data_IF_236136858965
#
_entry.id   IF_236136858965
#
_cell.length_a   1.000
_cell.length_b   1.000
_cell.length_c   1.000
_cell.angle_alpha   90.00
_cell.angle_beta   90.00
_cell.angle_gamma   90.00
#
_symmetry.space_group_name_H-M   'P 1'
#
loop_
_entity.id
_entity.type
_entity.pdbx_description
1 polymer ?
#
# COMPACT_ATOMS: atom_id res chain seq x y z
N UNK A 1 -8.54 -22.84 -6.41
CA UNK A 1 -8.26 -22.71 -4.94
C UNK A 1 -8.97 -21.28 -3.85
N UNK A 2 -10.26 -21.65 -3.58
CA UNK A 2 -11.22 -20.36 -3.42
C UNK A 2 -10.17 -19.83 -1.99
N UNK A 3 -9.12 -19.02 -1.95
CA UNK A 3 -8.33 -18.86 -0.67
C UNK A 3 -9.65 -17.88 0.55
N UNK A 4 -10.05 -19.15 1.68
CA UNK A 4 -10.79 -18.42 2.40
C UNK A 4 -10.23 -17.35 3.50
N UNK A 5 -10.51 -15.97 3.52
CA UNK A 5 -9.85 -15.18 4.48
C UNK A 5 -10.98 -14.93 5.38
N UNK A 6 -11.03 -15.25 6.65
CA UNK A 6 -11.41 -14.52 7.56
C UNK A 6 -11.55 -13.40 7.98
N UNK A 7 -12.33 -12.40 8.39
CA UNK A 7 -12.73 -11.25 8.86
C UNK A 7 -12.00 -10.68 10.00
N UNK A 8 -10.67 -10.14 10.05
CA UNK A 8 -10.13 -10.27 11.24
C UNK A 8 -10.68 -8.92 12.19
N UNK A 9 -12.20 -8.67 12.08
CA UNK A 9 -12.86 -7.58 13.06
C UNK A 9 -14.16 -8.86 13.32
N UNK A 10 -14.34 -9.57 12.90
CA UNK A 10 -15.81 -10.30 12.84
C UNK A 10 -15.60 -11.95 13.05
N UNK A 11 -14.27 -12.32 12.67
CA UNK A 11 -14.21 -13.41 12.22
C UNK A 11 -14.91 -14.53 11.08
N UNK A 12 -15.98 -13.73 10.37
CA UNK A 12 -16.89 -14.45 9.53
C UNK A 12 -15.79 -14.34 7.68
N UNK A 13 -16.10 -15.91 7.56
CA UNK A 13 -15.50 -15.93 5.76
C UNK A 13 -16.30 -15.44 5.05
N UNK A 14 -16.42 -14.03 4.50
CA UNK A 14 -16.97 -13.82 3.57
C UNK A 14 -16.26 -14.75 2.45
N UNK A 15 -17.90 -14.42 1.56
CA UNK A 15 -17.67 -15.00 0.04
C UNK A 15 -16.93 -14.09 -0.98
N UNK A 16 -17.09 -12.99 -0.89
CA UNK A 16 -15.61 -12.03 -1.31
C UNK A 16 -15.42 -10.98 -0.21
N UNK A 17 -13.90 -11.67 0.27
CA UNK A 17 -13.14 -10.97 1.37
C UNK A 17 -12.80 -9.17 1.02
N UNK A 18 -12.66 -8.41 1.26
CA UNK A 18 -12.08 -7.17 0.77
C UNK A 18 -10.86 -7.12 1.57
N UNK A 19 -9.40 -7.21 0.96
CA UNK A 19 -8.36 -6.92 1.67
C UNK A 19 -8.06 -5.41 1.96
N UNK A 20 -6.92 -4.81 3.07
CA UNK A 20 -6.67 -3.73 3.30
C UNK A 20 -5.68 -3.22 1.82
N UNK A 21 -6.26 -2.09 0.75
CA UNK A 21 -5.43 -1.69 0.24
C UNK A 21 -4.11 -1.37 0.47
N UNK A 22 -3.82 -0.96 1.80
CA UNK A 22 -2.33 -0.38 1.79
C UNK A 22 -1.14 -1.78 1.84
N UNK A 23 -1.57 -2.79 2.74
CA UNK A 23 -0.57 -3.84 2.69
C UNK A 23 -1.44 -5.35 2.41
N UNK A 24 -2.63 -5.75 2.14
CA UNK A 24 -3.27 -6.20 1.68
C UNK A 24 -3.13 -7.57 2.58
N UNK A 25 -2.90 -7.67 3.34
CA UNK A 25 -2.90 -8.88 4.68
C UNK A 25 -3.70 -8.93 4.93
N UNK A 26 -4.63 -7.66 5.80
CA UNK A 26 -6.25 -8.56 6.50
C UNK A 26 -6.96 -8.37 5.80
N UNK A 27 -8.01 -9.28 5.79
CA UNK A 27 -9.58 -9.20 4.91
C UNK A 27 -10.29 -8.79 6.18
N UNK A 28 -11.39 -8.46 5.37
CA UNK A 28 -12.76 -7.58 5.77
C UNK A 28 -14.00 -8.00 5.41
N UNK A 29 -15.51 -8.34 6.00
CA UNK A 29 -16.31 -8.21 4.91
C UNK A 29 -16.99 -7.54 4.51
N UNK A 30 -16.41 -6.08 4.93
CA UNK A 30 -17.26 -4.66 4.45
C UNK A 30 -15.80 -3.39 5.13
N UNK A 31 -16.52 -2.32 4.85
CA UNK A 31 -15.89 -0.90 5.26
C UNK A 31 -15.79 -0.77 6.77
N UNK A 32 -17.27 -0.92 7.56
CA UNK A 32 -17.17 -0.83 8.75
C UNK A 32 -16.20 -1.74 9.52
N UNK A 33 -16.61 -3.07 9.29
CA UNK A 33 -15.44 -3.87 9.73
C UNK A 33 -14.17 -3.65 9.82
N UNK A 34 -13.31 -3.19 8.24
CA UNK A 34 -12.53 -2.44 8.38
C UNK A 34 -11.83 -1.31 9.54
N UNK A 35 -12.82 0.16 9.69
CA UNK A 35 -13.26 0.73 10.36
C UNK A 35 -12.80 0.54 11.83
N UNK A 36 -13.67 -0.30 12.03
CA UNK A 36 -13.70 -0.75 13.76
C UNK A 36 -12.37 -1.58 13.96
N UNK A 37 -11.44 -2.07 13.05
CA UNK A 37 -10.21 -2.92 13.46
C UNK A 37 -9.30 -2.03 13.25
N UNK A 38 -9.35 -0.69 12.47
CA UNK A 38 -8.34 0.40 11.62
C UNK A 38 -7.90 0.52 12.52
N UNK A 39 -7.98 0.94 14.20
CA UNK A 39 -7.62 1.32 15.52
C UNK A 39 -6.18 0.27 16.10
N UNK A 40 -6.28 -0.84 15.92
CA UNK A 40 -5.36 -1.78 15.94
C UNK A 40 -4.90 -2.04 14.68
N UNK A 41 -5.38 -2.29 13.62
CA UNK A 41 -4.36 -2.49 12.70
C UNK A 41 -3.42 -1.64 11.92
N UNK A 42 -3.80 -0.11 12.41
CA UNK A 42 -2.79 1.38 11.46
C UNK A 42 -1.19 0.63 12.64
N UNK A 43 -1.73 -0.01 13.72
CA UNK A 43 0.29 -0.11 14.19
C UNK A 43 1.07 -1.12 13.37
N UNK A 44 0.26 -2.13 12.69
CA UNK A 44 1.14 -3.41 11.94
C UNK A 44 0.72 -3.39 10.43
N UNK A 45 0.09 -2.30 10.05
CA UNK A 45 -0.64 -1.76 8.33
C UNK A 45 0.99 -1.24 7.97
N UNK A 46 1.61 -0.71 8.51
CA UNK A 46 3.25 0.00 7.88
C UNK A 46 3.94 -1.21 7.75
N UNK A 47 4.15 -1.81 8.58
CA UNK A 47 5.36 -2.68 8.00
C UNK A 47 4.77 -3.99 6.93
N UNK A 48 3.37 -4.23 7.45
CA UNK A 48 2.75 -5.57 6.41
C UNK A 48 2.70 -4.85 4.68
N UNK A 49 2.48 -3.45 4.67
CA UNK A 49 2.99 -2.57 3.61
C UNK A 49 4.18 -2.57 3.33
N UNK A 50 5.34 -2.76 3.70
CA UNK A 50 6.73 -3.03 3.15
C UNK A 50 6.83 -3.93 3.09
N UNK A 51 6.47 -5.16 4.09
CA UNK A 51 6.67 -6.44 3.42
C UNK A 51 5.89 -6.92 1.97
N UNK A 52 4.98 -6.12 1.98
CA UNK A 52 4.06 -6.29 0.84
C UNK A 52 4.84 -5.75 -0.96
N UNK A 53 5.08 -4.63 -0.60
CA UNK A 53 6.30 -4.52 -1.71
C UNK A 53 7.15 -5.05 -2.35
N UNK A 54 7.97 -5.37 -0.93
CA UNK A 54 9.45 -6.24 -0.86
C UNK A 54 8.59 -7.61 -2.02
N UNK A 55 7.64 -8.12 -1.89
CA UNK A 55 7.38 -8.98 -2.14
C UNK A 55 6.83 -9.24 -3.81
N UNK A 56 5.96 -8.12 -3.51
CA UNK A 56 4.98 -7.79 -4.97
C UNK A 56 5.73 -6.66 -4.95
N UNK A 57 7.31 -7.16 -5.77
CA UNK A 57 8.16 -5.93 -6.16
C UNK A 57 7.82 -5.13 -7.55
N UNK A 58 6.90 -4.28 -8.37
CA UNK A 58 7.29 -3.90 -9.19
C UNK A 58 8.06 -3.59 -9.60
N UNK A 59 8.95 -4.32 -10.65
CA UNK A 59 10.51 -3.99 -11.10
C UNK A 59 10.54 -2.61 -11.45
N UNK A 60 10.66 -1.73 -10.96
CA UNK A 60 10.91 -0.41 -11.22
C UNK A 60 11.26 -0.35 -12.74
N UNK A 61 10.84 0.32 -14.08
CA UNK A 61 11.38 0.64 -15.16
C UNK A 61 12.19 1.49 -14.55
N UNK A 62 13.88 1.01 -14.71
CA UNK A 62 15.05 2.07 -14.30
C UNK A 62 15.11 2.72 -15.45
N UNK A 63 14.49 4.13 -14.77
CA UNK A 63 14.96 5.89 -15.50
C UNK A 63 15.90 5.39 -15.67
N UNK A 64 16.82 4.79 -16.97
CA UNK A 64 18.43 5.29 -17.52
C UNK A 64 19.35 6.09 -16.52
N UNK A 65 20.24 5.37 -16.12
CA UNK A 65 21.09 6.15 -15.10
C UNK A 65 22.52 6.99 -16.54
N UNK A 66 22.05 8.26 -16.50
CA UNK A 66 22.55 8.95 -16.88
C UNK A 66 23.67 9.73 -16.34
N UNK A 67 24.87 9.47 -16.06
CA UNK A 67 25.26 10.05 -14.47
C UNK A 67 26.03 11.23 -14.52
N UNK A 68 26.66 11.49 -13.54
CA UNK A 68 27.55 13.05 -13.84
C UNK A 68 27.07 14.05 -13.02
N UNK A 69 28.19 14.53 -11.85
CA UNK A 69 28.52 16.06 -11.69
C UNK A 69 28.49 16.99 -12.68
N UNK A 70 27.48 18.17 -12.57
CA UNK A 70 27.75 19.39 -12.60
C UNK A 70 26.66 20.55 -12.39
N UNK A 71 27.29 21.71 -12.11
CA UNK A 71 26.36 22.59 -11.63
C UNK A 71 24.93 23.06 -12.47
N UNK A 72 23.66 23.29 -11.61
CA UNK A 72 22.06 23.14 -11.75
C UNK A 72 22.22 24.32 -12.79
N UNK A 73 21.39 24.67 -13.75
CA UNK A 73 20.74 25.50 -14.29
C UNK A 73 19.52 26.04 -13.74
N UNK A 74 20.27 27.86 -12.98
CA UNK A 74 19.43 28.81 -12.07
C UNK A 74 18.35 28.98 -13.08
N UNK A 75 17.44 28.90 -13.52
CA UNK A 75 15.94 29.54 -13.99
C UNK A 75 14.80 28.76 -13.57
N UNK A 76 13.82 28.78 -12.24
CA UNK A 76 13.17 29.70 -12.39
C UNK A 76 11.55 29.96 -12.81
N UNK A 77 11.01 29.62 -12.14
CA UNK A 77 9.65 28.93 -12.15
C UNK A 77 8.95 30.44 -11.44
N UNK A 78 8.93 31.54 -12.58
CA UNK A 78 8.18 32.53 -12.38
C UNK A 78 6.65 32.60 -12.54
N UNK A 79 5.91 32.63 -11.28
CA UNK A 79 4.81 32.91 -11.46
C UNK A 79 3.98 32.65 -12.13
N UNK A 80 2.84 32.13 -11.14
CA UNK A 80 1.49 32.20 -11.75
C UNK A 80 0.53 33.35 -11.74
N UNK A 81 0.07 34.22 -12.16
CA UNK A 81 -0.44 35.05 -11.83
C UNK A 81 -2.29 34.99 -12.45
#
# INVERSE_FOLDING_TARGET
TTTTHSCAQCGQTPSVPKTCNKCHSAAYCNKDCQKNHFRQHKKVCASLAQEYVKLHEPKMATRGGGGSSREGPQRGLQKWQ
#
